data_IF_292529092630
#
_entry.id   IF_292529092630
#
_cell.length_a   1.000
_cell.length_b   1.000
_cell.length_c   1.000
_cell.angle_alpha   90.00
_cell.angle_beta   90.00
_cell.angle_gamma   90.00
#
_symmetry.space_group_name_H-M   'P 1'
#
loop_
_entity.id
_entity.type
_entity.pdbx_description
1 polymer ?
#
# COMPACT_ATOMS: atom_id res chain seq x y z
N UNK A 1 -35.92 -29.72 15.06
CA UNK A 1 -35.93 -28.19 14.59
C UNK A 1 -34.42 -28.24 14.66
N UNK A 2 -33.66 -28.24 13.55
CA UNK A 2 -32.19 -28.48 13.10
C UNK A 2 -32.14 -26.42 13.22
N UNK A 3 -31.17 -26.54 14.58
CA UNK A 3 -30.68 -24.84 14.14
C UNK A 3 -29.82 -25.08 13.32
N UNK A 4 -30.07 -24.21 12.29
CA UNK A 4 -28.95 -23.77 11.61
C UNK A 4 -27.62 -23.13 12.21
N UNK A 5 -26.33 -23.82 11.81
CA UNK A 5 -25.24 -23.42 12.52
C UNK A 5 -25.07 -21.80 12.46
N UNK A 6 -24.33 -21.54 13.04
CA UNK A 6 -24.22 -19.79 13.08
C UNK A 6 -23.32 -19.77 11.60
N UNK A 7 -23.32 -18.76 11.11
CA UNK A 7 -22.93 -18.24 9.75
C UNK A 7 -21.58 -17.16 10.24
N UNK A 8 -20.29 -17.98 10.19
CA UNK A 8 -18.95 -17.28 10.55
C UNK A 8 -18.94 -15.92 10.77
N UNK A 9 -18.33 -15.15 11.40
CA UNK A 9 -18.03 -13.88 10.62
C UNK A 9 -17.20 -13.63 9.74
N UNK A 10 -17.04 -12.55 8.79
CA UNK A 10 -16.57 -12.79 7.71
C UNK A 10 -14.75 -12.58 8.19
N UNK A 11 -14.36 -12.12 9.33
CA UNK A 11 -12.69 -12.27 9.58
C UNK A 11 -12.66 -13.79 9.85
N UNK A 12 -13.18 -14.78 10.20
CA UNK A 12 -12.91 -15.99 10.85
C UNK A 12 -12.94 -16.76 9.33
N UNK A 13 -13.88 -16.57 8.42
CA UNK A 13 -13.63 -17.07 7.00
C UNK A 13 -12.16 -16.67 6.61
N UNK A 14 -11.40 -15.68 6.99
CA UNK A 14 -10.60 -15.62 6.45
C UNK A 14 -9.20 -15.91 7.02
N UNK A 15 -9.44 -16.43 8.40
CA UNK A 15 -8.63 -16.60 9.22
C UNK A 15 -7.18 -17.81 8.28
N UNK A 16 -8.02 -18.49 7.87
CA UNK A 16 -7.23 -19.73 7.57
C UNK A 16 -6.75 -19.95 5.77
N UNK A 17 -7.10 -18.49 5.28
CA UNK A 17 -6.85 -17.88 4.31
C UNK A 17 -7.87 -18.59 2.70
N UNK A 18 -7.65 -17.97 1.79
CA UNK A 18 -8.62 -17.77 0.25
C UNK A 18 -7.68 -19.00 -0.21
N UNK A 19 -8.46 -19.96 -1.32
CA UNK A 19 -7.77 -20.07 -2.82
C UNK A 19 -7.65 -19.44 -3.17
N UNK A 20 -7.86 -17.96 -3.55
CA UNK A 20 -6.79 -17.07 -4.36
C UNK A 20 -6.82 -15.78 -3.17
N UNK A 21 -5.67 -14.64 -3.38
CA UNK A 21 -5.87 -13.46 -2.60
C UNK A 21 -6.70 -12.65 -3.61
N UNK A 22 -7.06 -11.59 -2.19
CA UNK A 22 -8.32 -10.62 -2.37
C UNK A 22 -7.26 -9.02 -2.92
N UNK A 23 -6.05 -9.43 -2.04
CA UNK A 23 -5.41 -8.32 -2.06
C UNK A 23 -4.11 -8.47 -2.96
N UNK A 24 -3.87 -8.61 -4.05
CA UNK A 24 -2.77 -8.95 -4.52
C UNK A 24 -2.35 -7.82 -5.13
N UNK A 25 -0.47 -7.22 -4.46
CA UNK A 25 0.02 -6.35 -4.47
C UNK A 25 0.97 -6.54 -6.18
N UNK A 26 1.16 -6.18 -7.01
CA UNK A 26 2.11 -6.15 -7.77
C UNK A 26 2.95 -5.32 -8.23
N UNK A 27 3.78 -5.43 -8.15
CA UNK A 27 4.80 -4.73 -8.27
C UNK A 27 5.85 -4.69 -9.50
N UNK A 28 5.68 -3.93 -10.82
CA UNK A 28 5.29 -4.35 -12.36
C UNK A 28 6.86 -3.91 -12.45
N UNK A 29 8.00 -2.50 -11.96
CA UNK A 29 9.32 -2.47 -12.24
C UNK A 29 9.78 -1.93 -11.10
N UNK A 30 11.16 -1.91 -10.55
CA UNK A 30 11.96 -1.24 -9.38
C UNK A 30 11.87 0.32 -10.12
N UNK A 31 11.91 0.21 -11.13
CA UNK A 31 12.16 1.99 -11.93
C UNK A 31 11.09 2.87 -11.48
N UNK A 32 11.81 3.89 -10.73
CA UNK A 32 10.77 5.57 -10.32
C UNK A 32 11.70 6.79 -10.32
N UNK A 33 10.92 7.52 -10.83
CA UNK A 33 11.87 8.92 -11.02
C UNK A 33 11.50 9.56 -10.17
N UNK A 34 10.81 9.14 -8.71
CA UNK A 34 10.93 9.73 -7.85
C UNK A 34 12.38 8.94 -6.62
N UNK A 35 12.17 9.67 -5.50
CA UNK A 35 13.32 8.92 -4.76
C UNK A 35 12.65 8.85 -2.84
N UNK A 36 11.42 8.78 -3.25
CA UNK A 36 11.01 9.10 -1.89
C UNK A 36 11.39 8.39 -0.35
N UNK A 37 11.76 9.18 0.51
CA UNK A 37 11.89 8.76 1.67
C UNK A 37 11.99 7.67 2.62
N UNK A 38 10.05 7.51 2.60
CA UNK A 38 9.43 6.73 3.35
C UNK A 38 9.39 4.95 2.30
N UNK A 39 9.97 5.34 0.95
CA UNK A 39 9.82 4.54 0.10
C UNK A 39 10.08 2.92 0.48
N UNK A 40 8.47 2.26 0.72
CA UNK A 40 8.76 0.52 1.04
C UNK A 40 9.29 -0.26 0.26
N UNK A 41 9.34 -0.29 -1.01
CA UNK A 41 10.29 -1.42 -2.01
C UNK A 41 11.76 -0.68 -2.19
N UNK A 42 12.40 1.01 -1.93
CA UNK A 42 13.32 1.63 -2.00
C UNK A 42 13.66 1.20 -3.63
N UNK A 43 12.73 1.69 -4.63
CA UNK A 43 12.40 1.75 -5.85
C UNK A 43 13.51 2.70 -6.52
N UNK A 44 14.30 2.90 -7.22
CA UNK A 44 14.83 3.83 -8.12
C UNK A 44 15.10 2.92 -9.91
N UNK A 45 16.32 2.08 -9.48
CA UNK A 45 17.30 1.41 -11.06
C UNK A 45 16.02 0.67 -11.65
N UNK A 46 15.85 0.40 -12.64
CA UNK A 46 14.88 -1.10 -13.29
C UNK A 46 16.24 -2.31 -13.04
N UNK A 47 15.54 -3.22 -12.61
CA UNK A 47 16.77 -4.43 -12.14
C UNK A 47 16.44 -5.15 -13.72
N UNK A 48 17.59 -5.32 -14.43
CA UNK A 48 17.50 -6.46 -14.95
C UNK A 48 16.79 -7.68 -15.60
N UNK A 49 16.50 -8.18 -14.52
CA UNK A 49 15.90 -9.22 -14.20
C UNK A 49 14.31 -9.55 -14.37
N UNK A 50 14.07 -8.11 -14.28
CA UNK A 50 12.29 -7.74 -13.96
C UNK A 50 11.62 -8.42 -15.62
N UNK A 51 10.71 -8.98 -15.13
CA UNK A 51 10.16 -9.87 -15.89
C UNK A 51 9.28 -8.91 -17.09
N UNK A 52 10.03 -10.03 -18.55
CA UNK A 52 9.45 -9.75 -19.75
C UNK A 52 7.65 -9.69 -19.97
N UNK A 53 7.49 -8.80 -20.44
CA UNK A 53 6.07 -8.35 -21.33
C UNK A 53 5.59 -9.68 -21.27
N UNK A 54 5.95 -10.82 -21.44
CA UNK A 54 5.14 -12.20 -22.07
C UNK A 54 5.15 -13.13 -20.40
N UNK A 55 6.06 -12.93 -19.77
CA UNK A 55 6.14 -13.50 -18.51
C UNK A 55 4.98 -12.40 -17.73
N UNK A 56 4.63 -11.31 -18.17
CA UNK A 56 4.06 -10.54 -17.10
C UNK A 56 2.25 -11.49 -17.62
N UNK A 57 1.90 -11.59 -19.20
CA UNK A 57 0.82 -12.07 -19.56
C UNK A 57 0.59 -13.45 -18.82
N UNK A 58 1.55 -14.17 -18.81
CA UNK A 58 1.19 -15.65 -18.18
C UNK A 58 0.67 -15.45 -17.10
N UNK A 59 1.45 -14.34 -16.38
CA UNK A 59 0.54 -13.99 -15.04
C UNK A 59 -0.54 -13.72 -15.01
N UNK A 60 -1.05 -12.98 -15.78
CA UNK A 60 -2.47 -12.78 -16.37
C UNK A 60 -3.26 -13.64 -16.62
N UNK A 61 -2.89 -14.01 -17.42
CA UNK A 61 -3.65 -15.65 -17.57
C UNK A 61 -4.16 -16.70 -16.35
N UNK A 62 -2.67 -16.41 -15.41
CA UNK A 62 -3.16 -17.67 -14.03
C UNK A 62 -3.92 -16.75 -13.10
N UNK A 63 -3.86 -15.35 -13.32
CA UNK A 63 -4.63 -14.75 -12.38
C UNK A 63 -6.32 -14.82 -12.89
N UNK A 64 -6.11 -14.74 -14.01
CA UNK A 64 -7.85 -15.13 -14.55
C UNK A 64 -8.19 -16.27 -14.43
N UNK A 65 -7.58 -17.36 -15.03
CA UNK A 65 -8.05 -18.82 -13.86
C UNK A 65 -8.02 -18.58 -12.50
N UNK A 66 -7.46 -18.16 -11.87
CA UNK A 66 -7.97 -18.29 -10.12
C UNK A 66 -8.56 -17.51 -10.15
N UNK A 67 -9.95 -16.75 -10.87
CA UNK A 67 -10.48 -15.63 -10.70
C UNK A 67 -10.26 -14.37 -9.62
N UNK A 68 -9.17 -14.04 -9.94
CA UNK A 68 -8.86 -12.87 -8.90
C UNK A 68 -9.47 -11.72 -9.62
N UNK A 69 -10.07 -10.95 -9.01
CA UNK A 69 -10.75 -10.07 -9.85
C UNK A 69 -10.04 -9.18 -9.86
N UNK A 70 -9.00 -8.38 -9.29
CA UNK A 70 -8.39 -7.17 -9.63
C UNK A 70 -6.54 -7.33 -8.81
N UNK A 71 -6.35 -7.17 -9.46
CA UNK A 71 -4.72 -6.38 -9.09
C UNK A 71 -3.38 -5.40 -8.52
N UNK A 72 -3.33 -5.06 -7.68
CA UNK A 72 -2.94 -3.54 -7.17
C UNK A 72 -1.60 -3.30 -7.80
N UNK A 73 -1.19 -2.94 -9.08
CA UNK A 73 -0.06 -2.12 -9.51
C UNK A 73 0.61 -1.47 -8.94
N UNK A 74 1.87 -1.95 -8.52
CA UNK A 74 2.63 -0.67 -7.54
C UNK A 74 4.15 -0.76 -7.87
N UNK A 75 4.54 -0.75 -7.16
CA UNK A 75 6.53 -0.62 -7.71
C UNK A 75 7.24 0.13 -7.52
N UNK A 76 8.08 0.76 -8.50
CA UNK A 76 8.66 2.31 -8.28
C UNK A 76 7.62 2.90 -9.38
N UNK A 77 7.59 3.83 -10.25
CA UNK A 77 6.63 3.91 -10.87
C UNK A 77 6.06 3.27 -11.95
N UNK A 78 4.85 2.49 -11.96
CA UNK A 78 4.60 1.43 -13.18
C UNK A 78 4.24 2.13 -14.28
N UNK A 79 3.48 3.46 -14.60
CA UNK A 79 3.26 3.97 -15.88
C UNK A 79 4.83 4.51 -16.84
N UNK A 80 5.82 4.18 -16.13
CA UNK A 80 7.10 4.42 -16.92
C UNK A 80 7.70 3.14 -17.22
N UNK A 81 7.21 2.15 -17.09
CA UNK A 81 7.71 0.72 -17.60
C UNK A 81 6.94 0.69 -19.30
N UNK A 82 7.54 0.42 -20.12
CA UNK A 82 7.38 0.75 -21.37
C UNK A 82 5.95 -0.28 -21.72
N UNK A 83 5.99 -1.48 -21.38
CA UNK A 83 4.49 -2.15 -22.08
C UNK A 83 3.46 -1.88 -20.89
N UNK A 84 3.70 -0.84 -20.27
CA UNK A 84 2.66 -0.51 -18.81
C UNK A 84 0.98 -0.98 -19.00
N UNK A 85 0.88 -0.31 -20.39
CA UNK A 85 -0.67 0.23 -21.03
C UNK A 85 -0.79 -1.45 -21.60
N UNK A 86 0.29 -1.87 -22.11
CA UNK A 86 -0.08 -3.38 -23.05
C UNK A 86 -0.59 -3.88 -22.10
N UNK A 87 0.33 -4.41 -21.03
CA UNK A 87 -0.39 -5.26 -19.52
C UNK A 87 -1.85 -4.69 -18.81
N UNK A 88 -1.96 -3.69 -19.24
CA UNK A 88 -3.28 -2.89 -18.73
C UNK A 88 -4.33 -3.09 -19.13
N UNK A 89 -4.20 -3.48 -20.39
CA UNK A 89 -5.25 -4.09 -21.81
C UNK A 89 -5.27 -5.33 -21.74
N UNK A 90 -4.32 -5.82 -21.36
CA UNK A 90 -4.21 -7.64 -21.51
C UNK A 90 -5.10 -7.91 -20.62
N UNK A 91 -4.99 -7.34 -19.03
CA UNK A 91 -4.97 -7.52 -17.82
C UNK A 91 -6.71 -7.62 -17.75
N UNK A 92 -7.13 -6.35 -18.32
CA UNK A 92 -8.76 -6.06 -18.29
C UNK A 92 -9.61 -6.93 -19.22
N UNK A 93 -8.81 -6.81 -20.57
CA UNK A 93 -9.26 -7.94 -21.40
C UNK A 93 -9.68 -9.48 -21.04
N UNK A 94 -8.78 -9.77 -20.19
CA UNK A 94 -8.79 -11.12 -19.55
C UNK A 94 -9.50 -11.16 -17.81
N UNK A 95 -10.13 -10.46 -17.69
CA UNK A 95 -11.56 -10.56 -16.35
C UNK A 95 -10.71 -9.95 -15.34
N UNK A 96 -9.47 -9.47 -15.29
CA UNK A 96 -8.59 -8.97 -14.33
C UNK A 96 -8.47 -7.23 -14.30
N UNK A 97 -9.26 -6.60 -13.25
CA UNK A 97 -9.63 -5.42 -13.13
C UNK A 97 -8.31 -5.00 -12.59
N UNK A 98 -7.41 -3.90 -12.98
CA UNK A 98 -6.53 -3.15 -12.91
C UNK A 98 -6.74 -1.84 -11.73
N UNK A 99 -5.98 -1.51 -10.27
CA UNK A 99 -5.89 -0.67 -9.86
C UNK A 99 -4.28 -0.38 -9.49
N UNK A 100 -3.96 0.93 -9.97
CA UNK A 100 -2.31 1.24 -10.12
C UNK A 100 -2.22 2.37 -8.65
N UNK A 101 -0.90 2.32 -8.43
CA UNK A 101 -1.19 3.74 -7.59
C UNK A 101 0.64 4.28 -8.02
N UNK A 102 0.22 5.73 -8.87
CA UNK A 102 1.23 6.18 -8.94
C UNK A 102 1.47 7.74 -8.85
N UNK A 103 2.92 8.27 -9.49
CA UNK A 103 3.34 9.59 -8.28
C UNK A 103 2.85 10.92 -9.41
N UNK A 104 1.33 10.58 -10.59
CA UNK A 104 1.11 11.38 -11.41
C UNK A 104 2.00 11.61 -12.60
N UNK A 105 3.43 11.35 -12.73
CA UNK A 105 4.10 12.19 -13.43
C UNK A 105 3.58 11.89 -15.04
N UNK A 106 3.22 10.67 -15.18
CA UNK A 106 2.79 10.39 -16.58
C UNK A 106 1.16 10.39 -16.56
N UNK A 107 0.34 10.99 -15.66
CA UNK A 107 -0.92 10.85 -15.91
C UNK A 107 -1.76 12.61 -16.70
N UNK A 108 -0.94 12.87 -18.42
CA UNK A 108 -1.31 13.69 -19.26
C UNK A 108 -3.15 13.89 -19.13
N UNK A 109 -3.58 14.42 -20.31
CA UNK A 109 -5.13 14.82 -20.59
C UNK A 109 -5.66 13.73 -21.41
N UNK A 110 -4.66 13.23 -22.41
CA UNK A 110 -4.98 12.05 -23.06
C UNK A 110 -4.92 10.74 -22.38
N UNK A 111 -3.89 10.60 -21.02
CA UNK A 111 -3.75 9.77 -20.19
C UNK A 111 -4.93 9.43 -19.49
N UNK A 112 -5.39 10.86 -19.03
CA UNK A 112 -6.84 10.58 -17.94
C UNK A 112 -7.88 10.00 -19.03
N UNK A 113 -8.26 10.90 -20.39
CA UNK A 113 -9.26 10.49 -21.19
C UNK A 113 -9.57 8.67 -21.47
N UNK A 114 -8.26 8.19 -21.71
CA UNK A 114 -8.22 6.76 -21.82
C UNK A 114 -8.39 6.45 -20.72
N UNK A 115 -8.45 6.33 -18.88
CA UNK A 115 -8.76 5.74 -18.22
C UNK A 115 -10.25 6.25 -17.83
N UNK A 116 -10.65 7.29 -17.90
CA UNK A 116 -12.18 8.05 -17.94
C UNK A 116 -12.69 6.83 -18.95
N UNK A 117 -12.63 6.04 -20.00
CA UNK A 117 -13.18 5.18 -20.82
C UNK A 117 -13.11 3.71 -20.62
N UNK A 118 -12.40 3.47 -19.29
CA UNK A 118 -12.64 2.30 -18.85
C UNK A 118 -13.05 2.15 -17.34
N UNK A 119 -14.09 1.11 -17.39
CA UNK A 119 -14.66 0.47 -16.09
C UNK A 119 -13.86 -0.09 -15.41
N UNK A 120 -13.15 -0.90 -15.40
CA UNK A 120 -11.63 -1.65 -14.85
C UNK A 120 -10.90 -1.09 -14.62
N UNK A 121 -10.00 -0.21 -15.15
CA UNK A 121 -9.19 0.26 -14.23
C UNK A 121 -9.31 1.75 -13.23
N UNK A 122 -8.75 1.46 -11.81
CA UNK A 122 -9.08 2.35 -10.58
C UNK A 122 -7.39 2.87 -11.06
N UNK A 123 -7.21 4.40 -10.15
CA UNK A 123 -6.27 5.01 -10.16
C UNK A 123 -5.99 5.96 -8.76
N UNK A 124 -4.69 5.81 -7.97
CA UNK A 124 -4.70 5.85 -7.30
C UNK A 124 -3.41 7.24 -7.14
N UNK A 125 -3.37 8.38 -7.03
CA UNK A 125 -2.31 9.51 -6.93
C UNK A 125 -1.72 9.69 -5.40
N UNK A 126 -0.87 9.24 -5.54
CA UNK A 126 -0.02 9.29 -4.20
C UNK A 126 0.55 11.12 -3.91
N UNK A 127 -0.27 11.11 -2.79
CA UNK A 127 0.32 12.45 -2.06
C UNK A 127 0.61 12.41 -0.72
N UNK A 128 1.65 12.73 0.22
CA UNK A 128 1.81 12.82 1.33
C UNK A 128 2.11 13.88 2.27
N UNK A 129 1.18 15.16 1.60
CA UNK A 129 1.61 16.39 1.92
C UNK A 129 0.30 17.24 1.29
N UNK A 130 -0.67 17.82 2.24
CA UNK A 130 -1.45 18.71 1.94
C UNK A 130 -0.67 20.47 1.26
N UNK A 131 -0.01 20.16 1.15
CA UNK A 131 1.10 21.67 0.47
C UNK A 131 2.25 20.74 0.09
N UNK A 132 2.63 21.83 -0.74
CA UNK A 132 4.08 21.36 -1.81
C UNK A 132 4.93 21.18 -0.20
N UNK A 133 5.07 22.01 0.04
CA UNK A 133 6.10 22.07 2.10
C UNK A 133 6.18 20.79 2.42
N UNK A 134 5.05 20.21 2.77
CA UNK A 134 4.86 18.70 3.57
C UNK A 134 5.18 17.51 2.09
N UNK A 135 4.73 17.45 1.40
CA UNK A 135 4.98 16.68 0.20
C UNK A 135 6.31 16.59 -0.11
N UNK A 136 6.47 17.39 -0.44
CA UNK A 136 8.40 17.50 -1.83
C UNK A 136 9.45 17.23 -0.38
N UNK A 137 9.31 17.33 1.02
CA UNK A 137 9.72 17.11 2.35
C UNK A 137 10.34 15.76 1.67
N UNK A 138 8.82 14.74 1.49
CA UNK A 138 8.76 13.01 1.42
C UNK A 138 9.27 12.84 0.30
N UNK A 139 8.31 13.66 -0.82
CA UNK A 139 8.69 12.38 -2.05
C UNK A 139 9.70 13.46 -3.33
N UNK A 140 10.32 14.23 -3.04
CA UNK A 140 11.23 15.05 -3.24
C UNK A 140 10.40 16.32 -4.32
N UNK A 141 11.21 17.54 -4.40
CA UNK A 141 10.86 18.59 -4.88
C UNK A 141 10.06 18.25 -6.20
N UNK A 142 9.05 19.44 -6.47
CA UNK A 142 7.77 19.63 -7.75
C UNK A 142 6.99 18.18 -7.06
N UNK A 143 7.17 17.37 -6.74
CA UNK A 143 6.73 15.94 -6.86
C UNK A 143 4.99 16.68 -6.03
N UNK A 144 4.51 17.06 -5.72
CA UNK A 144 3.14 17.65 -4.77
C UNK A 144 2.57 18.38 -6.68
N UNK A 145 3.27 19.67 -7.19
CA UNK A 145 2.58 19.83 -8.42
C UNK A 145 2.31 18.83 -9.26
N UNK A 146 3.05 17.69 -9.49
CA UNK A 146 2.79 16.82 -10.48
C UNK A 146 1.63 16.16 -10.05
N UNK A 147 1.54 15.68 -8.57
CA UNK A 147 -0.04 15.06 -8.61
C UNK A 147 -0.99 15.85 -8.12
N UNK A 148 -0.79 16.83 -8.26
CA UNK A 148 -1.89 18.36 -8.38
C UNK A 148 -2.30 18.03 -9.78
N UNK A 149 -1.41 18.20 -10.92
CA UNK A 149 -1.79 18.43 -11.88
C UNK A 149 -2.37 17.05 -12.30
N UNK A 150 -1.97 15.64 -11.72
CA UNK A 150 -3.06 14.46 -12.45
C UNK A 150 -3.83 14.42 -11.93
N UNK A 151 -4.37 15.20 -10.52
CA UNK A 151 -5.42 14.91 -10.36
C UNK A 151 -6.20 16.25 -11.16
N UNK A 152 -6.19 16.72 -11.51
CA UNK A 152 -6.52 17.90 -12.48
C UNK A 152 -7.06 17.47 -13.81
N UNK A 153 -6.37 16.75 -14.04
CA UNK A 153 -6.29 16.02 -15.61
C UNK A 153 -7.42 14.97 -15.37
N UNK A 154 -7.44 13.98 -14.60
CA UNK A 154 -8.46 13.13 -13.79
C UNK A 154 -9.82 13.83 -13.83
N UNK A 155 -9.97 14.99 -12.96
CA UNK A 155 -11.13 15.52 -12.80
C UNK A 155 -11.82 16.14 -13.96
N UNK A 156 -10.92 16.84 -14.73
CA UNK A 156 -11.45 17.41 -16.44
C UNK A 156 -11.83 16.36 -17.28
N UNK A 157 -11.06 15.64 -17.29
CA UNK A 157 -11.90 14.10 -18.03
C UNK A 157 -12.70 13.11 -17.65
N UNK A 158 -13.45 13.60 -16.67
CA UNK A 158 -14.70 12.73 -15.95
C UNK A 158 -14.60 11.94 -15.55
N UNK A 159 -12.65 10.97 -14.80
CA UNK A 159 -12.82 10.13 -14.64
C UNK A 159 -13.22 10.22 -13.31
N UNK A 160 -14.07 8.77 -13.31
CA UNK A 160 -14.90 8.43 -11.46
C UNK A 160 -14.14 7.56 -10.67
N UNK A 161 -13.83 7.92 -9.16
CA UNK A 161 -13.48 6.96 -8.43
C UNK A 161 -11.54 7.40 -8.36
N UNK A 162 -11.23 8.42 -8.70
CA UNK A 162 -9.84 8.45 -8.59
C UNK A 162 -9.83 8.66 -7.20
N UNK A 163 -8.31 8.35 -6.49
CA UNK A 163 -7.94 8.02 -5.27
C UNK A 163 -6.93 8.91 -4.77
N UNK A 164 -6.84 9.82 -3.58
CA UNK A 164 -5.69 10.32 -3.01
C UNK A 164 -5.20 9.35 -2.15
N UNK A 165 -4.22 8.91 -2.28
CA UNK A 165 -3.36 7.70 -1.10
C UNK A 165 -2.44 8.61 -0.53
N UNK A 166 -2.17 8.62 0.86
CA UNK A 166 -1.69 9.20 1.93
C UNK A 166 -1.13 7.98 2.66
N UNK A 167 0.59 8.22 2.80
CA UNK A 167 1.12 7.29 4.02
C UNK A 167 0.89 8.62 5.26
N UNK A 168 0.40 8.33 6.19
CA UNK A 168 0.33 8.76 7.52
C UNK A 168 1.58 9.36 8.23
N UNK A 169 2.48 10.28 8.32
CA UNK A 169 3.04 10.26 9.29
C UNK A 169 3.09 11.35 10.19
N UNK A 170 3.79 11.06 11.02
CA UNK A 170 4.26 12.55 12.24
C UNK A 170 3.88 14.05 11.64
N UNK A 171 4.43 14.20 10.25
CA UNK A 171 4.49 15.51 9.71
C UNK A 171 3.11 15.78 9.03
N UNK A 172 1.94 15.21 8.52
CA UNK A 172 1.35 15.24 7.89
C UNK A 172 -0.13 14.89 8.53
N UNK A 173 -0.32 13.93 9.78
CA UNK A 173 -1.51 13.69 10.02
C UNK A 173 -2.33 14.88 10.75
N UNK A 174 -2.05 16.41 10.94
CA UNK A 174 -2.09 17.25 11.19
C UNK A 174 -3.40 17.91 10.43
N UNK A 175 -2.81 17.58 8.79
CA UNK A 175 -3.42 18.18 7.56
C UNK A 175 -4.68 16.75 7.26
N UNK A 176 -5.35 16.23 7.84
CA UNK A 176 -6.00 15.24 7.24
C UNK A 176 -7.34 15.72 6.64
N UNK A 177 -7.64 17.23 7.46
CA UNK A 177 -9.04 18.02 7.05
C UNK A 177 -8.29 18.31 5.69
N UNK A 178 -7.46 18.86 5.60
CA UNK A 178 -6.70 19.37 4.04
C UNK A 178 -7.11 18.39 2.84
N UNK A 179 -6.35 17.15 3.30
CA UNK A 179 -6.38 16.12 2.40
C UNK A 179 -7.32 15.44 1.97
N UNK A 180 -8.62 15.55 3.11
CA UNK A 180 -10.68 15.68 2.77
C UNK A 180 -10.80 16.96 1.96
N UNK A 181 -10.17 17.99 2.16
CA UNK A 181 -11.12 19.22 1.02
C UNK A 181 -10.49 18.87 -0.24
N UNK A 182 -9.41 18.36 -0.59
CA UNK A 182 -8.23 18.58 -1.65
C UNK A 182 -8.52 17.09 -2.54
N UNK A 183 -9.62 15.65 -1.99
CA UNK A 183 -9.69 14.86 -2.59
C UNK A 183 -11.86 15.52 -2.57
N UNK A 184 -12.20 16.09 -2.34
CA UNK A 184 -13.52 16.79 -2.22
C UNK A 184 -13.61 17.46 -3.66
N UNK A 185 -12.34 18.33 -3.54
CA UNK A 185 -11.86 19.40 -4.80
C UNK A 185 -11.38 18.91 -5.91
N UNK A 186 -11.53 17.60 -6.10
CA UNK A 186 -11.39 17.01 -7.35
C UNK A 186 -11.84 15.78 -7.77
N UNK A 187 -12.88 15.46 -6.69
CA UNK A 187 -14.33 14.57 -6.62
C UNK A 187 -13.52 13.18 -6.70
N UNK A 188 -12.54 13.39 -5.98
CA UNK A 188 -11.48 11.66 -5.62
C UNK A 188 -11.61 11.15 -3.90
N UNK A 189 -11.30 9.97 -3.82
CA UNK A 189 -12.00 9.66 -2.84
C UNK A 189 -10.51 9.68 -2.03
N UNK A 190 -10.15 10.19 -0.25
CA UNK A 190 -9.84 9.67 0.15
C UNK A 190 -8.73 8.53 1.02
N UNK A 191 -7.76 8.35 0.41
CA UNK A 191 -7.29 6.65 1.08
C UNK A 191 -5.97 6.90 1.97
N UNK A 192 -6.39 7.01 3.28
CA UNK A 192 -5.04 6.87 4.01
C UNK A 192 -4.63 5.70 4.53
N UNK A 193 -3.14 5.24 4.76
CA UNK A 193 -2.16 4.03 4.94
C UNK A 193 -1.43 4.58 6.34
N UNK A 194 -1.52 3.52 6.88
CA UNK A 194 -0.07 3.33 8.17
C UNK A 194 1.34 3.86 7.47
N UNK A 195 2.41 4.84 7.84
CA UNK A 195 3.39 4.37 7.46
C UNK A 195 4.20 2.77 7.89
N UNK A 196 5.25 1.98 7.54
CA UNK A 196 5.37 0.83 7.65
C UNK A 196 6.98 1.07 7.97
N UNK A 197 8.07 0.62 8.63
CA UNK A 197 9.15 0.34 8.63
C UNK A 197 9.87 -0.75 7.94
N UNK A 198 9.81 -0.53 6.25
CA UNK A 198 10.16 -1.12 5.26
C UNK A 198 10.97 -0.35 4.58
N UNK A 199 11.73 -1.29 3.51
CA UNK A 199 12.55 -0.66 2.51
C UNK A 199 13.28 0.98 2.88
N UNK A 200 13.61 1.96 2.24
CA UNK A 200 13.69 3.16 3.30
C UNK A 200 12.87 3.84 4.36
N UNK A 201 12.10 3.11 3.90
CA UNK A 201 10.86 3.57 5.57
C UNK A 201 11.44 3.07 6.80
N UNK A 202 12.61 2.34 7.06
CA UNK A 202 13.22 1.91 7.69
C UNK A 202 14.23 2.77 8.63
N UNK A 203 14.61 3.11 7.50
CA UNK A 203 15.66 4.13 7.86
C UNK A 203 14.99 5.46 8.82
N UNK A 204 13.81 6.00 8.34
CA UNK A 204 13.24 6.95 8.59
C UNK A 204 12.39 7.03 9.84
N UNK A 205 12.18 5.43 10.00
CA UNK A 205 10.63 4.91 10.92
C UNK A 205 10.73 6.16 12.22
N UNK A 206 11.87 6.11 13.05
CA UNK A 206 11.47 7.03 14.24
C UNK A 206 11.62 8.70 14.18
N UNK A 207 11.83 8.93 13.18
CA UNK A 207 11.25 10.30 12.87
C UNK A 207 10.13 10.76 11.94
N UNK A 208 9.61 9.29 11.32
CA UNK A 208 8.32 10.00 10.68
C UNK A 208 7.34 9.25 11.15
N UNK A 209 7.36 8.10 12.03
CA UNK A 209 5.98 7.34 12.61
C UNK A 209 5.09 8.68 13.64
N UNK A 210 3.90 8.27 13.57
CA UNK A 210 3.41 9.59 14.32
C UNK A 210 3.07 8.99 16.03
N UNK A 211 3.18 9.85 16.57
CA UNK A 211 3.29 9.78 18.01
C UNK A 211 2.09 8.91 19.04
N UNK A 212 2.00 8.69 19.80
CA UNK A 212 1.00 7.64 20.57
C UNK A 212 -0.36 9.08 20.34
N UNK A 213 -0.14 10.24 20.99
CA UNK A 213 -1.12 11.35 20.81
C UNK A 213 -1.53 11.65 20.02
N UNK A 214 -0.71 11.58 18.70
CA UNK A 214 -1.50 11.48 16.96
C UNK A 214 -1.80 10.40 16.63
N UNK A 215 -1.97 9.29 17.05
CA UNK A 215 -2.39 8.14 16.73
C UNK A 215 -3.79 8.21 17.52
N UNK A 216 -3.73 8.41 18.56
CA UNK A 216 -5.30 8.75 19.83
C UNK A 216 -6.23 9.56 18.46
N UNK A 217 -5.63 10.91 18.10
CA UNK A 217 -6.36 12.05 16.93
C UNK A 217 -6.57 11.44 15.75
N UNK A 218 -5.66 10.28 15.31
CA UNK A 218 -6.02 10.24 14.31
C UNK A 218 -7.46 9.15 14.21
N UNK A 219 -7.45 8.36 15.09
CA UNK A 219 -8.24 7.48 15.26
C UNK A 219 -9.50 8.41 16.00
N UNK A 220 -9.66 9.19 16.51
CA UNK A 220 -11.20 10.13 16.64
C UNK A 220 -11.46 10.40 15.13
N UNK A 221 -10.15 11.26 14.39
CA UNK A 221 -10.58 11.31 13.34
C UNK A 221 -11.46 10.80 12.27
N UNK A 222 -10.55 9.18 12.20
CA UNK A 222 -11.53 7.98 11.19
C UNK A 222 -12.55 7.91 11.95
N UNK A 223 -12.90 7.33 12.81
CA UNK A 223 -14.01 7.03 13.36
C UNK A 223 -15.11 8.59 13.03
N UNK A 224 -14.91 9.51 13.06
CA UNK A 224 -15.78 10.59 12.62
C UNK A 224 -16.16 10.52 11.00
N UNK A 225 -14.77 10.21 10.32
CA UNK A 225 -15.09 10.17 8.98
C UNK A 225 -15.65 9.12 8.34
N UNK A 226 -15.65 7.78 9.07
CA UNK A 226 -16.72 6.55 8.85
C UNK A 226 -16.35 5.99 7.24
N UNK A 227 -16.78 5.57 6.36
CA UNK A 227 -16.94 4.55 5.03
C UNK A 227 -16.28 5.88 4.27
N UNK A 228 -16.36 7.44 4.35
CA UNK A 228 -16.16 8.59 3.14
C UNK A 228 -14.39 8.23 3.16
N UNK A 229 -13.73 7.85 3.86
CA UNK A 229 -12.16 7.20 3.96
C UNK A 229 -11.99 6.07 3.62
N UNK A 230 -10.99 5.98 3.42
CA UNK A 230 -10.69 4.17 2.73
C UNK A 230 -9.37 4.26 3.37
N UNK A 231 -9.48 2.86 4.47
CA UNK A 231 -8.02 2.56 5.23
C UNK A 231 -6.89 1.99 5.07
N UNK A 232 -8.01 0.55 3.47
CA UNK A 232 -7.42 -0.32 2.93
C UNK A 232 -6.43 -1.47 4.15
N UNK A 233 -7.49 -1.21 5.39
CA UNK A 233 -7.28 -2.68 6.50
C UNK A 233 -5.73 -2.06 7.40
N UNK A 234 -5.02 -0.83 7.34
CA UNK A 234 -3.87 -0.43 7.37
C UNK A 234 -3.97 0.02 9.36
N UNK A 235 -5.03 0.00 9.95
CA UNK A 235 -5.19 0.94 11.75
C UNK A 235 -5.57 -0.66 12.43
N UNK A 236 -5.52 -1.57 12.24
CA UNK A 236 -5.64 -2.70 13.47
C UNK A 236 -5.49 -2.18 14.61
N UNK A 237 -4.12 -1.85 14.89
CA UNK A 237 -3.78 -1.58 16.09
C UNK A 237 -3.99 -0.35 16.95
N UNK A 238 -5.07 0.53 15.95
CA UNK A 238 -5.97 1.07 17.00
C UNK A 238 -7.20 0.57 17.24
N UNK A 239 -7.40 -0.08 17.05
CA UNK A 239 -9.26 -1.07 17.57
C UNK A 239 -8.82 -1.05 18.75
N UNK A 240 -7.81 -1.42 19.54
CA UNK A 240 -8.46 -1.04 21.22
C UNK A 240 -8.54 0.11 21.64
N UNK A 241 -8.77 1.13 21.11
CA UNK A 241 -8.96 2.30 21.44
C UNK A 241 -10.77 2.84 21.79
N UNK A 242 -11.81 1.83 20.81
CA UNK A 242 -13.18 1.85 20.74
C UNK A 242 -13.51 0.91 20.55
N UNK A 243 -15.05 0.73 20.40
CA UNK A 243 -15.77 -0.61 20.59
C UNK A 243 -15.62 -1.66 19.15
N UNK A 244 -15.45 -2.67 19.04
CA UNK A 244 -15.46 -3.56 18.22
C UNK A 244 -16.00 -3.26 16.91
N UNK A 245 -15.72 -3.12 15.60
CA UNK A 245 -16.45 -2.17 14.11
C UNK A 245 -15.91 -0.78 14.09
N UNK A 246 -15.56 -0.01 14.94
CA UNK A 246 -15.37 1.46 15.04
C UNK A 246 -14.04 1.88 14.16
N UNK A 247 -13.49 0.99 13.38
CA UNK A 247 -13.02 0.95 12.16
C UNK A 247 -13.33 0.72 10.77
N UNK A 248 -13.82 1.18 9.64
CA UNK A 248 -13.64 1.00 8.61
C UNK A 248 -12.98 -0.73 8.25
N UNK A 249 -13.47 -1.66 7.67
CA UNK A 249 -12.56 -2.60 7.06
C UNK A 249 -12.40 -3.88 8.03
N UNK A 250 -11.65 -5.02 7.41
CA UNK A 250 -11.64 -6.27 8.22
C UNK A 250 -10.65 -5.57 9.52
N UNK A 251 -9.72 -4.90 9.47
CA UNK A 251 -8.83 -5.14 10.39
C UNK A 251 -8.21 -6.20 10.88
N UNK A 252 -7.40 -7.07 10.36
CA UNK A 252 -6.95 -7.90 10.31
C UNK A 252 -5.58 -8.02 9.77
N UNK A 253 -4.39 -8.93 10.21
CA UNK A 253 -3.05 -9.10 9.19
C UNK A 253 -3.82 -10.25 8.27
N UNK A 254 -3.61 -9.39 7.38
CA UNK A 254 -3.80 -11.09 5.54
C UNK A 254 -3.01 -10.91 5.02
N UNK A 255 -1.93 -11.09 5.69
CA UNK A 255 -0.41 -11.67 4.84
C UNK A 255 -0.25 -12.93 5.03
N UNK A 256 0.00 -13.77 3.35
CA UNK A 256 -0.46 -14.91 3.57
C UNK A 256 -1.86 -15.81 3.43
N UNK A 257 -2.59 -14.80 3.61
CA UNK A 257 -4.23 -15.33 4.22
C UNK A 257 -4.77 -14.47 3.11
N UNK A 258 -5.11 -13.90 2.71
CA UNK A 258 -6.36 -12.70 1.74
C UNK A 258 -4.97 -11.57 0.96
N UNK A 259 -3.90 -11.65 1.35
CA UNK A 259 -3.00 -10.29 0.83
C UNK A 259 -1.26 -11.05 0.40
N UNK A 260 -1.05 -10.74 -0.51
CA UNK A 260 0.50 -11.12 -0.79
C UNK A 260 0.97 -9.96 -1.98
N UNK A 261 2.47 -10.08 -2.48
CA UNK A 261 3.23 -9.36 -3.29
C UNK A 261 3.97 -9.96 -4.35
N UNK A 262 3.49 -10.00 -5.59
CA UNK A 262 4.63 -10.57 -6.55
C UNK A 262 5.42 -8.90 -6.50
N UNK A 263 6.73 -9.28 -6.61
CA UNK A 263 7.64 -8.35 -7.18
C UNK A 263 7.95 -8.41 -8.56
N UNK A 264 9.12 -7.20 -9.13
CA UNK A 264 9.51 -7.25 -10.31
C UNK A 264 10.30 -8.18 -11.05
N UNK A 265 10.70 -9.20 -10.41
CA UNK A 265 11.45 -10.38 -10.97
C UNK A 265 11.35 -11.28 -10.63
N UNK A 266 9.54 -11.26 -10.19
CA UNK A 266 8.52 -12.66 -9.71
C UNK A 266 8.72 -13.26 -8.54
N UNK A 267 9.55 -12.60 -7.66
CA UNK A 267 9.46 -13.12 -6.33
C UNK A 267 7.95 -12.79 -5.19
N UNK A 268 7.81 -13.72 -4.76
CA UNK A 268 6.54 -13.66 -3.71
C UNK A 268 6.25 -13.56 -2.72
N UNK A 269 6.10 -12.48 -2.11
CA UNK A 269 5.97 -12.19 -0.61
C UNK A 269 4.62 -12.24 0.05
N UNK A 270 4.74 -12.53 1.40
CA UNK A 270 3.49 -12.69 2.55
C UNK A 270 2.56 -11.28 2.33
N UNK A 271 3.32 -10.15 2.02
CA UNK A 271 2.91 -9.09 2.34
C UNK A 271 3.16 -7.85 1.89
N UNK A 272 2.80 -6.93 0.95
CA UNK A 272 4.00 -5.83 0.35
C UNK A 272 4.62 -5.36 1.38
N UNK A 273 4.17 -5.11 2.40
CA UNK A 273 5.13 -4.79 3.78
C UNK A 273 6.37 -5.46 3.96
N UNK A 274 6.87 -6.52 3.62
CA UNK A 274 7.21 -7.94 4.39
C UNK A 274 8.32 -8.34 3.18
N UNK A 275 8.77 -7.27 2.42
CA UNK A 275 9.73 -7.74 1.54
C UNK A 275 11.22 -8.12 2.01
N UNK A 276 11.49 -9.45 2.75
CA UNK A 276 12.39 -9.44 3.04
C UNK A 276 12.43 -11.40 2.99
N UNK A 277 13.97 -11.85 2.62
CA UNK A 277 14.16 -13.60 2.59
C UNK A 277 12.94 -14.12 3.49
N UNK A 278 12.63 -13.89 4.75
CA UNK A 278 11.77 -14.25 6.01
C UNK A 278 10.73 -14.64 5.53
N UNK A 279 10.24 -13.79 4.51
CA UNK A 279 8.84 -13.88 4.39
C UNK A 279 8.57 -13.85 2.67
N UNK A 280 9.70 -14.44 1.85
CA UNK A 280 9.78 -14.87 0.57
C UNK A 280 9.06 -16.33 0.43
N UNK A 281 7.80 -16.70 0.31
CA UNK A 281 7.26 -17.73 -0.78
C UNK A 281 7.45 -18.42 -1.41
N UNK A 282 8.04 -17.48 -2.56
CA UNK A 282 8.79 -18.70 -3.46
C UNK A 282 8.76 -17.30 -4.90
N UNK A 283 8.93 -17.88 -5.97
CA UNK A 283 9.28 -17.25 -7.74
C UNK A 283 8.32 -17.74 -8.48
N UNK A 284 7.04 -17.28 -9.22
CA UNK A 284 6.81 -17.67 -10.07
C UNK A 284 7.30 -18.23 -11.52
N UNK A 285 8.77 -18.18 -11.09
CA UNK A 285 9.26 -18.40 -12.49
C UNK A 285 9.71 -20.02 -12.11
N UNK A 286 10.62 -19.84 -11.09
CA UNK A 286 11.36 -20.86 -10.18
C UNK A 286 10.43 -22.58 -9.64
N UNK A 287 9.44 -21.72 -9.13
CA UNK A 287 8.39 -22.99 -8.35
C UNK A 287 8.37 -24.18 -9.20
N UNK A 288 8.38 -24.93 -10.17
CA UNK A 288 8.40 -26.19 -10.89
C UNK A 288 7.66 -26.96 -10.34
N UNK A 289 7.72 -27.82 -8.40
CA UNK A 289 7.07 -28.36 -7.99
C UNK A 289 5.43 -28.64 -8.51
N UNK A 290 4.82 -29.37 -9.41
CA UNK A 290 3.57 -29.77 -8.85
C UNK A 290 2.86 -29.03 -9.91
N UNK A 291 3.55 -27.78 -10.78
CA UNK A 291 2.57 -26.85 -11.29
C UNK A 291 3.56 -25.38 -11.27
N UNK A 292 4.00 -25.47 -12.20
CA UNK A 292 4.71 -23.58 -12.52
C UNK A 292 3.99 -22.23 -11.89
N UNK A 293 4.10 -21.61 -11.51
CA UNK A 293 3.58 -20.23 -11.56
C UNK A 293 3.01 -19.90 -9.85
N UNK A 294 2.63 -18.93 -10.45
CA UNK A 294 1.74 -18.33 -8.96
C UNK A 294 0.73 -19.05 -7.96
N UNK A 295 -0.20 -19.32 -8.98
CA UNK A 295 -0.82 -20.45 -8.46
C UNK A 295 -0.40 -21.19 -7.11
N UNK A 296 0.86 -22.25 -7.76
CA UNK A 296 1.18 -22.77 -6.70
C UNK A 296 1.98 -22.73 -5.74
N UNK A 297 2.95 -21.51 -6.10
CA UNK A 297 3.20 -20.33 -4.76
C UNK A 297 1.90 -20.15 -3.96
N UNK A 298 0.65 -19.47 -4.15
CA UNK A 298 0.10 -18.94 -3.03
C UNK A 298 -0.45 -20.18 -2.43
N UNK A 299 -0.73 -21.27 -2.68
CA UNK A 299 -1.50 -22.77 -2.35
C UNK A 299 -0.69 -23.41 -1.99
N UNK A 300 0.68 -23.75 -1.89
CA UNK A 300 1.63 -24.54 -1.85
C UNK A 300 2.48 -24.36 -1.02
N UNK A 301 3.25 -22.97 -1.14
CA UNK A 301 4.34 -22.39 -0.28
C UNK A 301 3.95 -22.49 1.28
N UNK A 302 5.33 -23.23 1.55
CA UNK A 302 5.22 -23.30 3.29
C UNK A 302 4.83 -22.51 4.42
N UNK A 303 5.63 -21.04 4.00
CA UNK A 303 4.94 -20.12 4.37
C UNK A 303 3.84 -19.45 4.77
N UNK A 304 3.16 -19.58 3.25
CA UNK A 304 1.66 -19.31 3.57
C UNK A 304 0.95 -19.98 4.11
N UNK A 305 1.65 -21.72 4.45
CA UNK A 305 0.67 -22.46 5.13
C UNK A 305 0.84 -22.44 6.80
N UNK A 306 2.16 -21.71 7.12
CA UNK A 306 2.48 -21.66 8.26
C UNK A 306 1.67 -20.48 8.61
N UNK A 307 1.22 -18.94 8.28
CA UNK A 307 1.05 -18.05 8.37
C UNK A 307 -0.60 -18.46 8.37
N UNK A 308 -1.30 -19.34 8.32
CA UNK A 308 -2.61 -19.68 7.69
C UNK A 308 -3.39 -20.40 8.94
N UNK A 309 -1.82 -21.01 9.81
CA UNK A 309 -2.38 -21.51 11.38
C UNK A 309 -2.51 -20.75 11.78
N UNK A 310 -3.16 -21.14 13.59
CA UNK A 310 -3.15 -20.47 14.21
C UNK A 310 -2.51 -19.85 14.55
N UNK A 311 -1.88 -18.51 15.50
CA UNK A 311 -0.46 -17.89 15.63
C UNK A 311 -1.05 -17.64 16.71
N UNK A 312 0.21 -18.17 17.69
CA UNK A 312 0.34 -17.58 19.12
C UNK A 312 0.15 -15.94 19.46
N UNK A 313 -0.30 -15.88 20.31
CA UNK A 313 -1.34 -14.55 20.94
C UNK A 313 0.32 -14.07 21.60
N UNK A 314 1.18 -15.04 22.14
CA UNK A 314 2.57 -14.33 22.97
C UNK A 314 1.87 -13.11 24.19
N UNK A 315 2.91 -12.86 24.00
CA UNK A 315 3.16 -11.35 25.42
C UNK A 315 1.37 -10.42 24.87
N UNK A 316 0.91 -10.99 24.17
CA UNK A 316 -0.33 -10.34 23.41
C UNK A 316 -1.48 -11.01 24.21
N UNK A 317 -1.30 -12.30 24.88
CA UNK A 317 -2.12 -13.60 25.58
C UNK A 317 -3.28 -12.57 26.27
N UNK A 318 -2.55 -12.12 27.56
CA UNK A 318 -3.24 -11.30 28.66
C UNK A 318 -3.91 -10.07 28.25
N UNK A 319 -3.72 -9.35 26.70
CA UNK A 319 -4.35 -8.26 26.63
C UNK A 319 -6.24 -8.67 26.12
N UNK A 320 -6.58 -7.60 26.79
CA UNK A 320 -8.48 -7.54 26.70
C UNK A 320 -8.79 -7.33 25.42
N UNK A 321 -7.82 -6.58 24.74
CA UNK A 321 -8.02 -6.19 23.22
C UNK A 321 -7.25 -7.34 22.50
N UNK A 322 -7.07 -7.99 22.66
CA UNK A 322 -6.16 -9.11 21.73
C UNK A 322 -7.33 -9.45 20.49
N UNK A 323 -8.63 -9.85 20.72
CA UNK A 323 -9.43 -10.23 19.70
C UNK A 323 -9.33 -8.85 18.44
N UNK A 324 -9.14 -7.89 19.16
CA UNK A 324 -9.46 -6.78 17.78
C UNK A 324 -8.78 -6.30 17.38
N UNK A 325 -7.28 -6.97 17.84
CA UNK A 325 -5.87 -5.98 16.81
C UNK A 325 -4.72 -7.49 16.93
N UNK A 326 -5.14 -8.66 17.35
CA UNK A 326 -4.16 -9.76 17.07
C UNK A 326 -2.98 -9.22 16.72
N UNK A 327 -2.33 -8.61 17.74
CA UNK A 327 -1.03 -8.19 18.44
C UNK A 327 -0.33 -7.36 16.77
N UNK A 328 -1.65 -6.64 16.16
CA UNK A 328 -0.51 -5.60 15.38
C UNK A 328 -0.33 -6.51 13.96
N UNK A 329 0.53 -5.29 13.30
CA UNK A 329 1.45 -5.69 12.08
C UNK A 329 2.34 -6.42 12.21
N UNK A 330 2.46 -7.68 11.36
CA UNK A 330 3.63 -8.81 11.21
C UNK A 330 4.92 -8.19 10.92
N UNK A 331 4.84 -7.24 9.84
CA UNK A 331 5.95 -6.69 8.84
C UNK A 331 6.44 -5.87 10.41
N UNK A 332 5.52 -4.55 10.44
CA UNK A 332 5.90 -3.75 11.23
C UNK A 332 6.73 -4.02 12.75
N UNK A 333 6.65 -5.52 13.27
CA UNK A 333 7.11 -6.02 14.29
C UNK A 333 8.68 -6.67 14.04
N UNK A 334 8.75 -7.63 12.94
CA UNK A 334 9.71 -7.85 12.66
C UNK A 334 11.05 -6.58 12.30
N UNK A 335 10.17 -5.56 11.48
CA UNK A 335 11.38 -4.55 11.35
C UNK A 335 11.87 -3.99 12.20
N UNK A 336 10.78 -3.45 13.05
CA UNK A 336 11.48 -2.83 14.18
C UNK A 336 12.26 -3.73 15.49
N UNK A 337 12.66 -4.84 15.24
CA UNK A 337 13.41 -6.25 16.13
C UNK A 337 12.08 -6.83 17.25
N UNK A 338 10.75 -6.21 17.15
CA UNK A 338 9.96 -7.10 18.34
C UNK A 338 9.59 -8.81 17.69
N UNK A 339 9.23 -9.09 19.18
CA UNK A 339 8.71 -10.48 18.53
C UNK A 339 7.44 -10.93 18.26
N UNK A 340 7.69 -11.75 17.36
CA UNK A 340 6.43 -12.13 15.66
C UNK A 340 5.06 -12.54 17.04
N UNK A 341 5.09 -12.77 17.87
CA UNK A 341 4.05 -13.15 19.19
C UNK A 341 3.64 -12.24 19.89
N UNK A 342 4.53 -10.95 19.61
CA UNK A 342 4.19 -9.65 20.47
C UNK A 342 3.28 -8.44 20.31
N UNK A 343 3.77 -7.73 20.78
CA UNK A 343 3.01 -6.01 20.49
C UNK A 343 3.41 -5.56 19.47
N UNK A 344 2.48 -5.00 18.51
CA UNK A 344 2.85 -3.77 17.41
C UNK A 344 3.69 -2.84 17.87
N UNK A 345 4.62 -2.16 17.19
CA UNK A 345 5.50 -1.14 17.68
C UNK A 345 4.44 0.22 18.12
N UNK A 346 3.22 -0.16 17.49
CA UNK A 346 2.83 1.48 17.46
C UNK A 346 1.74 1.56 18.57
N UNK A 347 1.47 0.14 19.21
CA UNK A 347 0.62 -0.29 20.62
C UNK A 347 -0.05 0.73 21.44
N UNK A 348 -1.23 1.08 21.15
CA UNK A 348 -1.86 2.23 21.71
C UNK A 348 -2.01 2.08 23.28
N UNK A 349 -1.50 0.75 23.67
CA UNK A 349 -1.89 0.17 25.34
C UNK A 349 -0.73 0.31 26.24
N UNK A 350 0.25 1.00 25.19
CA UNK A 350 1.83 1.20 26.05
C UNK A 350 2.46 0.48 25.74
N UNK A 351 2.40 -1.45 25.34
CA UNK A 351 3.30 -2.14 25.49
C UNK A 351 4.29 -2.23 24.84
N UNK A 352 3.85 -1.19 23.21
CA UNK A 352 5.37 -1.24 22.73
C UNK A 352 6.16 -0.49 22.59
N UNK A 353 5.96 0.26 23.68
CA UNK A 353 6.86 1.19 24.11
C UNK A 353 8.02 0.76 25.31
N UNK A 354 7.49 -0.49 25.71
CA UNK A 354 8.39 -0.80 27.03
C UNK A 354 9.04 -2.14 25.81
N UNK A 355 8.25 -2.51 25.46
CA UNK A 355 8.78 -3.87 24.49
C UNK A 355 10.43 -3.22 23.64
N UNK A 356 10.27 -1.82 23.23
CA UNK A 356 11.34 -1.50 21.83
C UNK A 356 12.30 -0.56 23.50
N UNK A 357 12.22 -0.01 23.96
CA UNK A 357 12.61 0.00 25.19
C UNK A 357 13.85 -0.62 25.87
N UNK A 358 13.53 -1.95 26.11
CA UNK A 358 13.92 -3.14 26.46
C UNK A 358 15.21 -3.56 25.22
N UNK A 359 14.25 -3.65 23.67
CA UNK A 359 15.63 -4.06 22.95
C UNK A 359 16.50 -3.35 21.96
N UNK A 360 16.66 -2.57 22.37
CA UNK A 360 17.76 -1.24 22.01
C UNK A 360 18.88 -1.91 21.57
N UNK A 361 19.36 -2.63 22.14
CA UNK A 361 20.63 -3.61 22.41
C UNK A 361 20.54 -4.47 20.90
N UNK A 362 19.39 -5.03 20.52
CA UNK A 362 19.22 -6.48 19.29
C UNK A 362 19.28 -5.27 17.99
N UNK A 363 20.15 -5.86 17.01
CA UNK A 363 20.37 -5.47 15.86
C UNK A 363 19.35 -5.51 15.34
N UNK A 364 18.48 -4.49 14.45
CA UNK A 364 17.21 -4.40 13.90
C UNK A 364 17.14 -5.11 12.12
N UNK A 365 16.03 -6.11 11.92
CA UNK A 365 16.58 -6.51 10.71
C UNK A 365 16.46 -5.50 9.65
N UNK A 366 17.33 -5.53 8.60
CA UNK A 366 17.25 -4.50 7.72
C UNK A 366 16.32 -5.36 6.53
N UNK A 367 15.87 -4.08 5.52
CA UNK A 367 15.15 -4.83 4.82
C UNK A 367 16.66 -5.07 3.65
N UNK A 368 16.15 -6.59 3.55
CA UNK A 368 17.60 -7.39 2.60
C UNK A 368 17.13 -6.96 1.34
N UNK A 369 18.50 -6.09 0.97
CA UNK A 369 18.80 -5.43 -0.78
C UNK A 369 19.47 -6.60 -1.65
N UNK A 370 20.08 -8.11 -0.32
CA UNK A 370 20.64 -8.70 -1.04
C UNK A 370 20.32 -9.33 -2.39
N UNK A 371 19.12 -9.72 -2.83
CA UNK A 371 18.65 -10.22 -4.18
C UNK A 371 18.90 -9.31 -5.10
N UNK A 372 19.17 -8.25 -5.60
CA UNK A 372 19.55 -7.46 -6.34
C UNK A 372 18.90 -6.11 -6.34
N UNK A 373 18.12 -5.57 -4.99
CA UNK A 373 18.14 -4.33 -4.24
C UNK A 373 19.47 -3.83 -4.00
N UNK A 374 20.52 -3.29 -4.90
CA UNK A 374 21.34 -2.42 -4.07
C UNK A 374 20.89 -1.26 -3.66
N UNK A 375 20.89 -0.54 -2.99
CA UNK A 375 20.68 0.58 -2.18
C UNK A 375 20.73 1.82 -3.46
N UNK A 376 19.60 1.60 -4.51
CA UNK A 376 19.03 2.25 -5.25
C UNK A 376 19.56 3.98 -5.45
N UNK A 377 20.43 4.15 -5.98
CA UNK A 377 20.61 6.01 -5.66
C UNK A 377 19.21 6.13 -6.53
N UNK A 378 18.47 7.45 -5.59
CA UNK A 378 17.59 8.22 -6.79
C UNK A 378 18.24 8.34 -8.14
N UNK A 379 17.78 8.82 -8.80
CA UNK A 379 17.54 9.15 -10.16
C UNK A 379 17.16 10.26 -10.01
N UNK A 380 18.21 11.69 -10.30
CA UNK A 380 17.92 13.25 -9.98
C UNK A 380 16.52 13.36 -11.13
N UNK A 381 15.13 13.90 -10.84
CA UNK A 381 14.79 14.46 -11.53
C UNK A 381 14.90 15.52 -12.08
N UNK A 382 15.19 15.31 -13.42
CA UNK A 382 14.92 16.23 -14.50
C UNK A 382 13.65 16.45 -14.81
N UNK A 383 13.13 17.13 -14.21
CA UNK A 383 12.19 17.92 -14.90
C UNK A 383 12.30 19.12 -15.41
N UNK A 384 12.61 19.07 -16.89
CA UNK A 384 12.47 20.40 -17.38
C UNK A 384 10.94 20.66 -16.91
N UNK A 385 9.99 21.69 -16.18
CA UNK A 385 9.14 22.13 -15.51
C UNK A 385 8.89 23.84 -16.46
N UNK A 386 8.12 22.91 -17.89
CA UNK A 386 7.87 24.33 -18.30
C UNK A 386 6.69 24.98 -17.31
N UNK A 387 6.90 26.45 -17.39
CA UNK A 387 5.95 27.34 -16.83
C UNK A 387 4.78 27.05 -17.43
N UNK A 388 3.80 27.13 -16.40
CA UNK A 388 2.29 27.16 -17.04
C UNK A 388 2.12 28.00 -18.41
N UNK A 389 1.72 28.18 -19.54
CA UNK A 389 1.53 28.91 -20.30
C UNK A 389 0.24 29.78 -20.47
N UNK A 390 -0.67 29.93 -19.68
CA UNK A 390 -1.58 30.98 -19.01
C UNK A 390 -1.10 31.27 -17.47
N UNK A 391 -1.20 32.47 -17.37
CA UNK A 391 -1.26 33.74 -16.18
C UNK A 391 -2.39 33.06 -15.45
N UNK A 392 -2.60 33.36 -14.48
CA UNK A 392 -3.67 32.52 -13.39
C UNK A 392 -4.64 33.70 -13.72
N UNK A 393 -6.08 33.21 -13.79
CA UNK A 393 -7.27 34.06 -14.16
C UNK A 393 -7.37 35.25 -13.03
N UNK A 394 -7.10 36.40 -12.93
CA UNK A 394 -7.77 37.11 -12.19
C UNK A 394 -9.06 37.06 -12.05
N UNK A 395 -9.27 36.68 -10.36
CA UNK A 395 -10.47 36.59 -9.67
C UNK A 395 -11.13 38.13 -10.23
N UNK A 396 -11.78 38.56 -10.97
CA UNK A 396 -12.69 39.68 -11.44
C UNK A 396 -13.44 40.01 -9.79
N UNK A 397 -13.18 40.56 -8.37
CA UNK A 397 -13.75 41.22 -7.91
C UNK A 397 -14.10 42.32 -8.55
N UNK A 398 -15.79 42.72 -8.73
CA UNK A 398 -15.96 44.14 -8.93
C UNK A 398 -17.66 43.74 -8.53
N UNK A 399 -17.93 44.02 -7.80
CA UNK A 399 -19.41 44.87 -7.51
C UNK A 399 -20.19 46.05 -7.67
N UNK A 400 -21.27 46.03 -8.97
CA UNK A 400 -21.47 46.91 -8.49
C UNK A 400 -22.51 47.80 -7.88
N UNK A 401 -21.86 48.89 -7.96
CA UNK A 401 -23.04 50.13 -6.90
C UNK A 401 -24.52 49.88 -7.23
#
# INVERSE_FOLDING_TARGET
MTTAAPVPRLIEQFEHGLDAPICLTWELTYACNLACVHCLSSSGKRDPRELSTRQCMDIIDELERMQVFYVNIGGGEPTVRQDFWELVDYATAHHVGVKFSTNGVRITPEVAARLAASDYVDVQISLDGATAEVNDAVRGPGSFAMAVRALENLAAAGFKDAKISVVVTRHNVDQLDEFAALASRYGATLRITRLRPSGRGADVWEELHPTAAQQVALYDWLVAKGERVLTGDSFFHLAPLGASGALSGLNMCGAGRVVCLIDPVGDVYACPFAIHDRFLAGNVLTDTGFGAGFSNVWKNAALFRELREPQSAGACGSCGHYDSCRGGCMAAKFFTGLPMDGPDPECVQGHSESALAQDRETPRPRADHSRGQQVRQPVPLTLSVRPPQHPPARLCNESPV
#
